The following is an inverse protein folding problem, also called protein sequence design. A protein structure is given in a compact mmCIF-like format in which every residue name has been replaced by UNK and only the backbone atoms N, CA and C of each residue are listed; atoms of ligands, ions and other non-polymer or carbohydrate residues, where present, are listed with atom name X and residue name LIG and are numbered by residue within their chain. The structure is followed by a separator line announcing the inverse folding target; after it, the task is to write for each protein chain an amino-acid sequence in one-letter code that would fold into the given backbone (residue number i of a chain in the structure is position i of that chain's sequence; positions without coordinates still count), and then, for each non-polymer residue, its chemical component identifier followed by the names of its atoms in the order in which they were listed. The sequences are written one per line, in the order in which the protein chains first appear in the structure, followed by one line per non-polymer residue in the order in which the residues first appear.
data_IF_263836285807
#
_entry.id   IF_263836285807
#
_cell.length_a   1.000
_cell.length_b   1.000
_cell.length_c   1.000
_cell.angle_alpha   90.00
_cell.angle_beta   90.00
_cell.angle_gamma   90.00
#
_symmetry.space_group_name_H-M   'P 1'
#
loop_
_entity.id
_entity.type
_entity.pdbx_description
1 polymer ?
#
# COMPACT_ATOMS: atom_id res chain seq x y z
N UNK A 1 -7.54 10.16 -32.23
CA UNK A 1 -8.51 10.06 -31.46
C UNK A 1 -8.46 9.69 -30.45
N UNK A 2 -8.11 10.30 -29.24
CA UNK A 2 -7.97 10.34 -27.77
C UNK A 2 -9.01 9.18 -27.30
N UNK A 3 -8.00 8.06 -26.59
CA UNK A 3 -9.08 6.81 -26.21
C UNK A 3 -9.85 7.04 -24.97
N UNK A 4 -10.95 7.20 -24.99
CA UNK A 4 -12.32 7.52 -23.90
C UNK A 4 -12.85 6.47 -23.79
N UNK A 5 -12.89 5.93 -22.38
CA UNK A 5 -13.17 4.66 -21.56
C UNK A 5 -14.42 5.86 -20.83
N UNK A 6 -15.72 4.87 -20.49
CA UNK A 6 -16.35 4.74 -19.78
C UNK A 6 -16.42 4.60 -18.12
N UNK A 7 -14.90 4.02 -17.80
CA UNK A 7 -14.55 3.84 -16.45
C UNK A 7 -13.16 3.59 -16.79
N UNK A 8 -12.27 4.48 -16.05
CA UNK A 8 -10.72 4.02 -16.06
C UNK A 8 -10.91 3.70 -14.15
N UNK A 9 -10.19 2.44 -14.62
CA UNK A 9 -9.07 1.97 -12.45
C UNK A 9 -8.24 2.06 -13.03
N UNK A 10 -7.62 2.95 -11.66
CA UNK A 10 -6.13 2.96 -11.39
C UNK A 10 -5.69 1.43 -10.30
N UNK A 11 -4.89 0.79 -10.40
CA UNK A 11 -4.52 -0.15 -9.62
C UNK A 11 -5.27 -1.23 -10.14
N UNK A 12 -4.42 -2.38 -10.56
CA UNK A 12 -4.93 -3.95 -10.49
C UNK A 12 -4.66 -4.87 -9.23
N UNK A 13 -5.03 -4.40 -8.32
CA UNK A 13 -5.33 -5.10 -6.56
C UNK A 13 -6.25 -5.36 -7.00
N UNK A 14 -6.60 -6.54 -5.44
CA UNK A 14 -7.95 -7.09 -5.70
C UNK A 14 -9.39 -5.83 -5.44
N UNK A 15 -9.12 -5.04 -5.21
CA UNK A 15 -10.39 -4.01 -5.24
C UNK A 15 -10.43 -3.34 -7.12
N UNK A 16 -9.46 -3.02 -6.97
CA UNK A 16 -9.49 -2.54 -8.86
C UNK A 16 -9.77 -3.71 -10.06
N UNK A 17 -9.59 -4.95 -9.76
CA UNK A 17 -9.50 -6.31 -10.39
C UNK A 17 -11.43 -6.44 -10.43
N UNK A 18 -11.89 -6.56 -9.13
CA UNK A 18 -13.53 -6.53 -8.96
C UNK A 18 -14.22 -5.37 -9.49
N UNK A 19 -13.44 -4.25 -9.25
CA UNK A 19 -14.15 -2.95 -10.25
C UNK A 19 -14.51 -3.27 -11.56
N UNK A 20 -13.41 -3.36 -12.25
CA UNK A 20 -12.61 -3.58 -13.69
C UNK A 20 -13.60 -4.69 -14.36
N UNK A 21 -13.91 -5.94 -13.46
CA UNK A 21 -14.64 -7.16 -13.73
C UNK A 21 -16.09 -6.66 -13.91
N UNK A 22 -16.55 -5.75 -12.63
CA UNK A 22 -18.16 -5.95 -12.40
C UNK A 22 -18.60 -4.72 -13.39
N UNK A 23 -17.36 -3.71 -13.77
CA UNK A 23 -17.59 -2.78 -14.58
C UNK A 23 -17.74 -3.28 -15.65
N UNK A 24 -17.35 -4.18 -16.63
CA UNK A 24 -17.30 -4.69 -17.94
C UNK A 24 -18.28 -5.54 -18.28
N UNK A 25 -18.45 -6.73 -17.22
CA UNK A 25 -19.86 -7.56 -17.11
C UNK A 25 -21.08 -6.31 -17.08
N UNK A 26 -21.01 -5.15 -16.80
CA UNK A 26 -22.17 -4.86 -17.35
C UNK A 26 -22.12 -3.88 -18.69
N UNK A 27 -21.42 -4.11 -19.22
CA UNK A 27 -20.96 -3.25 -20.39
C UNK A 27 -20.74 -2.12 -21.03
N UNK A 28 -20.11 -1.72 -19.75
CA UNK A 28 -18.96 -0.59 -19.57
C UNK A 28 -17.74 -0.71 -20.57
N UNK A 29 -16.89 0.21 -21.43
CA UNK A 29 -15.62 0.19 -22.09
C UNK A 29 -15.02 0.43 -20.77
N UNK A 30 -13.41 -0.84 -20.28
CA UNK A 30 -12.92 -0.54 -18.95
C UNK A 30 -11.84 -0.63 -19.44
N UNK A 31 -11.15 0.50 -19.10
CA UNK A 31 -9.32 0.53 -19.07
C UNK A 31 -8.47 0.61 -17.43
N UNK A 32 -7.96 -0.70 -17.25
CA UNK A 32 -7.43 -0.74 -16.07
C UNK A 32 -6.10 -1.03 -16.03
N UNK A 33 -5.47 0.07 -15.34
CA UNK A 33 -3.86 0.58 -15.45
C UNK A 33 -3.51 0.03 -13.99
N UNK A 34 -2.42 -0.36 -13.79
CA UNK A 34 -1.49 -0.68 -12.86
C UNK A 34 0.01 -0.59 -13.24
N UNK A 35 0.95 0.33 -12.47
CA UNK A 35 2.35 0.61 -12.65
C UNK A 35 3.08 -0.99 -11.84
N UNK A 36 2.80 -2.28 -11.74
CA UNK A 36 2.94 -2.98 -12.00
C UNK A 36 2.90 -4.02 -13.11
N UNK A 37 4.14 -4.81 -13.24
CA UNK A 37 3.98 -5.70 -14.78
C UNK A 37 3.03 -6.98 -15.07
N UNK A 38 2.33 -6.51 -13.58
CA UNK A 38 1.27 -7.81 -13.41
C UNK A 38 0.09 -7.62 -12.49
N UNK A 39 -1.00 -8.06 -12.80
CA UNK A 39 -2.36 -8.26 -11.92
C UNK A 39 -1.98 -8.87 -10.54
N UNK A 40 -2.85 -7.83 -9.54
CA UNK A 40 -2.63 -8.80 -8.54
C UNK A 40 -2.13 -7.50 -7.25
N UNK A 41 -2.01 -6.93 -7.26
CA UNK A 41 -0.92 -5.65 -6.51
C UNK A 41 -0.45 -6.42 -5.39
N UNK A 42 -0.57 -6.09 -4.13
CA UNK A 42 0.49 -6.40 -3.22
C UNK A 42 0.11 -7.91 -2.83
N UNK A 43 -1.31 -8.36 -2.11
CA UNK A 43 -1.69 -9.53 -2.05
C UNK A 43 -1.12 -10.80 -3.29
N UNK A 44 -1.92 -10.68 -4.29
CA UNK A 44 -1.68 -11.76 -5.03
C UNK A 44 -0.75 -11.45 -5.71
N UNK A 45 0.73 -10.56 -5.45
CA UNK A 45 2.04 -10.49 -6.48
C UNK A 45 2.47 -11.79 -6.62
N UNK A 46 2.88 -11.62 -8.15
CA UNK A 46 3.23 -12.95 -8.59
C UNK A 46 2.29 -13.37 -9.70
N UNK A 47 1.59 -13.17 -9.93
CA UNK A 47 0.50 -13.44 -11.00
C UNK A 47 0.12 -14.99 -10.71
N UNK A 48 -0.67 -15.83 -11.81
CA UNK A 48 -0.38 -17.01 -11.69
C UNK A 48 0.74 -17.60 -12.47
N UNK A 49 0.89 -18.25 -10.85
CA UNK A 49 2.03 -19.14 -11.08
C UNK A 49 1.67 -20.20 -10.26
N UNK A 50 1.63 -21.37 -11.01
CA UNK A 50 1.31 -23.48 -10.71
C UNK A 50 1.20 -22.96 -9.25
N UNK A 51 2.40 -22.94 -8.51
CA UNK A 51 3.16 -23.35 -7.49
C UNK A 51 1.97 -22.86 -6.01
N UNK A 52 1.96 -20.97 -5.99
CA UNK A 52 1.87 -20.40 -5.47
C UNK A 52 0.26 -19.23 -5.33
N UNK A 53 -0.95 -19.55 -5.97
CA UNK A 53 -1.86 -18.81 -6.66
C UNK A 53 -3.29 -18.94 -5.85
N UNK A 54 -3.64 -18.51 -4.77
CA UNK A 54 -4.99 -18.66 -4.11
C UNK A 54 -5.83 -18.56 -5.44
N UNK A 55 -6.96 -19.56 -5.05
CA UNK A 55 -7.97 -19.70 -6.06
C UNK A 55 -8.97 -18.15 -6.10
N UNK A 56 -9.19 -17.28 -5.60
CA UNK A 56 -10.03 -16.36 -5.73
C UNK A 56 -8.65 -15.52 -6.30
N UNK A 57 -7.34 -15.79 -6.13
CA UNK A 57 -6.54 -14.46 -7.40
C UNK A 57 -6.66 -15.28 -8.83
N UNK A 58 -7.28 -16.35 -8.79
CA UNK A 58 -6.77 -16.54 -10.30
C UNK A 58 -8.17 -16.49 -10.84
N UNK A 59 -9.44 -16.84 -9.79
CA UNK A 59 -10.54 -16.23 -10.57
C UNK A 59 -10.88 -15.24 -11.08
N UNK A 60 -10.49 -14.05 -10.53
CA UNK A 60 -10.38 -12.67 -10.51
C UNK A 60 -9.51 -12.48 -11.57
N UNK A 61 -8.22 -12.57 -11.98
CA UNK A 61 -7.69 -12.22 -12.98
C UNK A 61 -8.17 -13.10 -14.31
N UNK A 62 -8.22 -13.81 -13.97
CA UNK A 62 -8.98 -15.16 -15.06
C UNK A 62 -10.74 -14.41 -15.62
N UNK A 63 -11.16 -13.82 -14.77
CA UNK A 63 -12.44 -13.13 -15.28
C UNK A 63 -11.59 -11.56 -16.31
N UNK A 64 -10.82 -10.94 -15.72
CA UNK A 64 -10.10 -9.80 -16.47
C UNK A 64 -9.17 -10.28 -18.01
N UNK A 65 -9.08 -11.11 -17.77
CA UNK A 65 -8.32 -12.22 -19.45
C UNK A 65 -9.57 -12.50 -19.87
N UNK A 66 -10.33 -12.81 -19.59
CA UNK A 66 -11.89 -13.19 -20.11
C UNK A 66 -12.80 -12.70 -20.77
N UNK A 67 -12.70 -11.04 -20.20
CA UNK A 67 -13.53 -9.59 -20.49
C UNK A 67 -12.51 -8.99 -21.76
N UNK A 68 -13.98 -7.92 -21.87
CA UNK A 68 -13.37 -6.91 -22.93
C UNK A 68 -12.42 -5.98 -22.09
N UNK A 69 -12.02 -5.78 -20.77
CA UNK A 69 -11.20 -4.90 -20.04
C UNK A 69 -9.61 -4.72 -20.88
N UNK A 70 -9.47 -3.70 -21.29
CA UNK A 70 -8.30 -2.83 -21.57
C UNK A 70 -7.21 -2.72 -20.27
N UNK A 71 -6.49 -3.57 -20.68
CA UNK A 71 -5.27 -3.99 -19.63
C UNK A 71 -3.74 -2.90 -19.86
N UNK A 72 -3.28 -2.17 -19.24
CA UNK A 72 -2.26 -1.21 -18.96
C UNK A 72 -1.23 -1.54 -17.87
N UNK A 73 -0.17 -2.52 -17.75
CA UNK A 73 0.50 -2.90 -16.77
C UNK A 73 1.82 -2.19 -17.23
N UNK A 74 2.16 -1.95 -16.04
CA UNK A 74 3.71 -1.20 -16.21
C UNK A 74 3.41 0.49 -16.71
N UNK A 75 2.18 0.71 -16.43
CA UNK A 75 1.98 2.34 -16.78
C UNK A 75 1.77 3.14 -14.97
N UNK A 76 1.88 3.85 -15.13
CA UNK A 76 1.29 4.75 -13.98
C UNK A 76 0.85 6.27 -14.35
N UNK A 77 -0.33 6.34 -13.56
CA UNK A 77 -0.60 8.03 -13.69
C UNK A 77 0.50 8.84 -12.71
N UNK A 78 0.52 9.65 -13.93
CA UNK A 78 1.54 11.11 -13.31
C UNK A 78 1.13 12.66 -12.78
N UNK A 79 0.10 12.90 -13.91
CA UNK A 79 -0.78 14.12 -13.46
C UNK A 79 -2.34 13.40 -14.22
N UNK A 80 -2.98 14.88 -14.16
CA UNK A 80 -4.07 15.20 -14.36
C UNK A 80 -4.55 16.66 -15.30
N UNK A 81 -4.17 16.34 -16.51
CA UNK A 81 -3.56 17.64 -17.39
C UNK A 81 -5.17 18.63 -17.28
N UNK A 82 -6.38 18.17 -17.39
CA UNK A 82 -7.41 18.49 -17.66
C UNK A 82 -8.93 18.09 -16.81
N UNK A 83 -9.76 18.37 -16.76
CA UNK A 83 -10.69 17.62 -15.65
C UNK A 83 -11.24 16.33 -16.48
N UNK A 84 -11.14 14.90 -15.79
CA UNK A 84 -11.42 13.79 -16.90
C UNK A 84 -10.73 13.34 -17.70
N UNK A 85 -9.66 13.95 -17.63
CA UNK A 85 -8.02 13.01 -18.07
C UNK A 85 -7.22 12.82 -17.31
N UNK A 86 -6.56 11.83 -17.41
CA UNK A 86 -5.20 11.33 -16.78
C UNK A 86 -4.24 11.20 -17.64
N UNK A 87 -2.98 11.78 -17.88
CA UNK A 87 -1.71 11.26 -17.93
C UNK A 87 -1.05 9.78 -17.66
N UNK A 88 -1.07 9.27 -18.10
CA UNK A 88 0.27 8.24 -17.50
C UNK A 88 1.32 8.35 -18.55
N UNK A 89 2.07 7.46 -18.08
CA UNK A 89 3.46 7.03 -18.04
C UNK A 89 3.91 5.87 -18.32
N UNK A 90 4.92 4.95 -19.40
CA UNK A 90 5.55 3.82 -19.25
C UNK A 90 6.55 4.11 -20.13
N UNK A 91 7.96 3.99 -19.16
CA UNK A 91 9.90 3.95 -19.94
C UNK A 91 9.44 5.77 -20.83
N UNK A 92 9.01 6.62 -20.84
CA UNK A 92 9.04 8.04 -21.41
C UNK A 92 8.08 7.62 -21.57
N UNK A 93 7.11 7.13 -22.68
CA UNK A 93 6.37 6.91 -23.10
C UNK A 93 4.94 8.01 -22.50
N UNK A 94 4.18 8.49 -23.10
CA UNK A 94 3.31 9.45 -22.30
C UNK A 94 2.18 9.42 -22.99
N UNK A 95 0.90 9.09 -22.42
CA UNK A 95 -0.58 9.43 -22.83
C UNK A 95 -1.48 9.73 -21.98
N UNK A 96 -2.63 10.60 -22.90
CA UNK A 96 -3.62 11.37 -22.13
C UNK A 96 -4.81 10.47 -22.18
N UNK A 97 -5.55 9.68 -21.13
CA UNK A 97 -6.78 8.69 -21.36
C UNK A 97 -7.65 9.68 -20.85
N UNK A 98 -8.74 9.93 -21.46
CA UNK A 98 -10.34 10.47 -21.13
C UNK A 98 -11.29 9.54 -20.88
N UNK A 99 -11.60 9.69 -19.73
CA UNK A 99 -12.68 8.97 -18.91
C UNK A 99 -14.07 9.92 -18.43
N UNK A 100 -15.05 9.14 -18.52
CA UNK A 100 -16.55 9.40 -17.51
C UNK A 100 -16.15 9.48 -16.44
N UNK A 101 -16.02 7.86 -15.59
CA UNK A 101 -16.03 8.07 -14.40
C UNK A 101 -14.42 7.09 -14.13
N UNK A 102 -14.40 7.42 -12.98
CA UNK A 102 -12.79 7.12 -12.73
C UNK A 102 -13.03 6.43 -11.05
N UNK A 103 -11.99 5.45 -10.52
CA UNK A 103 -11.85 4.24 -9.67
C UNK A 103 -10.87 3.92 -9.43
N UNK A 104 -10.44 4.90 -8.00
CA UNK A 104 -9.02 4.61 -7.74
C UNK A 104 -9.10 3.82 -6.11
N UNK A 105 -7.87 2.70 -6.94
CA UNK A 105 -7.94 1.39 -6.47
C UNK A 105 -5.95 1.28 -5.73
N UNK A 106 -5.60 2.34 -5.55
CA UNK A 106 -4.04 2.48 -5.59
C UNK A 106 -3.40 1.73 -4.49
N UNK A 107 -4.35 1.38 -3.39
CA UNK A 107 -4.05 0.50 -2.43
C UNK A 107 -3.14 1.70 -1.44
N UNK A 108 -2.01 0.45 -0.25
CA UNK A 108 -1.55 1.03 0.40
C UNK A 108 -0.07 0.71 0.14
N UNK A 109 1.01 1.28 1.16
CA UNK A 109 2.28 1.29 1.22
C UNK A 109 2.57 0.92 3.28
N UNK A 110 3.29 -0.06 3.24
CA UNK A 110 4.12 -0.18 4.66
C UNK A 110 4.42 0.89 5.09
N UNK A 111 3.99 1.41 6.30
CA UNK A 111 5.09 2.68 7.61
C UNK A 111 5.52 2.03 7.83
N UNK A 112 7.09 2.62 7.67
CA UNK A 112 8.28 2.79 8.59
C UNK A 112 8.39 3.85 9.75
N UNK A 113 9.11 3.10 10.73
CA UNK A 113 9.50 4.05 11.81
C UNK A 113 10.84 4.05 12.04
N UNK A 114 11.60 5.12 12.01
CA UNK A 114 12.91 5.11 11.99
C UNK A 114 13.67 4.85 13.18
N UNK A 115 14.49 3.73 13.25
CA UNK A 115 15.38 3.12 14.59
C UNK A 115 17.03 3.14 14.14
N UNK A 116 17.83 2.96 15.51
CA UNK A 116 18.90 3.06 14.82
C UNK A 116 19.29 1.55 14.22
N UNK A 117 19.95 1.33 13.37
CA UNK A 117 20.35 0.57 12.04
C UNK A 117 19.53 0.31 10.93
N UNK A 118 18.18 0.81 11.05
CA UNK A 118 16.96 0.44 10.58
C UNK A 118 17.39 0.40 8.77
N UNK A 119 18.43 1.05 8.20
CA UNK A 119 19.08 1.28 6.67
C UNK A 119 20.42 0.27 6.40
N UNK A 120 20.28 -0.28 7.74
CA UNK A 120 21.38 -1.52 7.30
C UNK A 120 20.62 -2.97 6.24
N UNK A 121 21.62 -3.08 5.35
CA UNK A 121 21.02 -4.32 4.85
C UNK A 121 21.06 -5.59 5.40
N UNK A 122 19.80 -5.92 5.00
CA UNK A 122 19.14 -7.32 5.36
C UNK A 122 17.92 -6.46 6.48
N UNK A 123 17.75 -5.73 6.69
CA UNK A 123 16.39 -4.60 7.64
C UNK A 123 15.50 -4.69 5.95
N UNK A 124 14.27 -5.38 6.19
CA UNK A 124 12.94 -5.41 4.97
C UNK A 124 11.76 -4.66 5.64
N UNK A 125 11.01 -4.18 4.84
CA UNK A 125 9.62 -3.98 5.27
C UNK A 125 8.88 -5.06 5.26
N UNK A 126 7.97 -5.57 6.13
CA UNK A 126 7.66 -7.18 6.09
C UNK A 126 6.82 -7.56 4.70
N UNK A 127 6.14 -6.55 4.18
CA UNK A 127 5.44 -7.35 3.09
C UNK A 127 6.54 -7.14 1.92
N UNK A 128 7.59 -6.00 1.85
CA UNK A 128 8.68 -6.10 0.79
C UNK A 128 9.54 -7.42 0.81
N UNK A 129 10.03 -7.82 2.22
CA UNK A 129 10.70 -9.12 2.17
C UNK A 129 9.85 -10.48 1.29
N UNK A 130 8.45 -10.22 1.76
CA UNK A 130 7.52 -11.44 1.49
C UNK A 130 7.77 -10.67 -0.17
N UNK A 131 7.21 -9.59 -0.92
CA UNK A 131 7.28 -9.71 -2.29
C UNK A 131 8.67 -10.58 -2.58
N UNK A 132 9.69 -10.01 -2.27
CA UNK A 132 11.27 -10.54 -2.86
C UNK A 132 11.01 -11.68 -2.97
N UNK A 133 10.55 -12.42 -1.68
CA UNK A 133 10.62 -13.95 -1.83
C UNK A 133 9.50 -14.84 -2.54
N UNK A 134 8.38 -13.88 -2.43
CA UNK A 134 7.87 -14.50 -4.06
C UNK A 134 8.33 -14.28 -5.28
N UNK A 135 9.47 -13.26 -5.43
CA UNK A 135 9.57 -12.70 -6.89
C UNK A 135 11.12 -13.73 -6.76
N UNK A 136 11.67 -14.66 -5.89
CA UNK A 136 12.46 -15.51 -5.93
C UNK A 136 14.15 -15.31 -5.28
N UNK A 137 13.75 -14.18 -4.18
CA UNK A 137 15.04 -14.51 -3.27
C UNK A 137 15.13 -15.35 -2.43
N UNK A 138 16.48 -16.04 -2.48
CA UNK A 138 16.31 -17.38 -1.63
C UNK A 138 16.96 -17.15 -0.37
N UNK A 139 16.37 -17.45 0.90
CA UNK A 139 16.27 -17.39 2.29
C UNK A 139 16.33 -18.50 3.00
N UNK A 140 16.60 -19.74 2.06
CA UNK A 140 16.61 -20.84 3.03
C UNK A 140 17.98 -20.71 3.87
N UNK A 141 17.80 -21.34 5.29
CA UNK A 141 18.41 -21.39 6.23
C UNK A 141 18.44 -19.90 7.11
N UNK A 142 18.23 -18.78 6.24
CA UNK A 142 18.33 -17.53 7.20
C UNK A 142 17.65 -17.60 8.49
N UNK A 143 18.15 -16.75 9.78
CA UNK A 143 17.53 -16.41 10.47
C UNK A 143 16.78 -15.52 10.26
N UNK A 144 15.18 -15.19 10.56
CA UNK A 144 14.40 -14.27 10.48
C UNK A 144 13.52 -13.34 11.91
N UNK A 145 14.02 -12.54 11.90
CA UNK A 145 12.83 -12.12 12.93
C UNK A 145 11.76 -10.96 12.07
N UNK A 146 10.60 -11.60 12.47
CA UNK A 146 9.26 -10.37 12.18
C UNK A 146 8.88 -9.59 13.57
N UNK A 147 9.27 -8.49 12.95
CA UNK A 147 8.36 -7.62 13.72
C UNK A 147 7.59 -6.31 13.43
N UNK A 148 6.79 -5.19 14.52
CA UNK A 148 5.58 -4.50 14.06
C UNK A 148 4.48 -4.47 14.63
N UNK A 149 3.92 -4.70 14.05
CA UNK A 149 2.27 -4.46 14.35
C UNK A 149 0.97 -5.02 13.47
N UNK A 150 0.28 -5.84 13.65
CA UNK A 150 -0.98 -6.32 13.12
C UNK A 150 -0.91 -7.73 12.31
N UNK A 151 -2.02 -8.56 12.33
CA UNK A 151 -1.91 -10.08 11.76
C UNK A 151 -1.20 -10.32 10.44
N UNK A 152 -0.78 -9.52 10.20
CA UNK A 152 0.25 -9.16 8.52
C UNK A 152 1.43 -10.20 9.11
N UNK A 153 2.12 -9.99 10.55
CA UNK A 153 3.30 -10.40 10.83
C UNK A 153 3.28 -11.97 10.76
N UNK A 154 1.91 -12.74 11.35
CA UNK A 154 1.80 -14.03 11.14
C UNK A 154 1.98 -14.70 9.92
N UNK A 155 0.96 -13.71 8.98
CA UNK A 155 0.97 -14.17 7.52
C UNK A 155 2.76 -14.11 6.77
N UNK A 156 3.48 -13.19 7.40
CA UNK A 156 4.48 -13.22 7.19
C UNK A 156 5.65 -14.13 7.43
N UNK A 157 5.10 -14.15 8.64
CA UNK A 157 6.28 -15.26 9.41
C UNK A 157 6.01 -16.65 8.81
N UNK A 158 4.65 -17.36 8.58
CA UNK A 158 4.16 -18.30 8.38
C UNK A 158 5.12 -18.61 6.80
N UNK A 159 5.15 -17.67 5.60
CA UNK A 159 5.41 -17.34 4.64
C UNK A 159 6.80 -17.58 4.36
N UNK A 160 7.55 -16.64 5.07
CA UNK A 160 8.94 -16.92 5.15
C UNK A 160 9.55 -17.94 5.56
N UNK A 161 8.78 -18.90 6.19
CA UNK A 161 9.16 -20.29 7.16
C UNK A 161 8.84 -21.30 6.35
N UNK A 162 7.79 -21.08 5.53
CA UNK A 162 7.32 -21.86 4.30
C UNK A 162 8.62 -22.04 3.42
N UNK A 163 8.74 -20.78 3.14
CA UNK A 163 10.12 -20.74 1.95
C UNK A 163 11.41 -21.01 2.45
N UNK A 164 11.38 -21.97 3.77
CA UNK A 164 12.84 -22.12 4.20
C UNK A 164 13.77 -20.95 5.48
N UNK A 165 13.08 -20.25 5.90
CA UNK A 165 13.39 -19.22 6.50
C UNK A 165 13.72 -19.74 8.08
N UNK A 166 14.70 -19.90 8.78
CA UNK A 166 14.81 -19.92 10.28
C UNK A 166 14.03 -18.80 11.17
N UNK A 167 12.64 -18.64 11.67
CA UNK A 167 11.82 -17.53 12.17
C UNK A 167 12.64 -17.81 14.10
N UNK A 168 13.49 -17.03 13.91
CA UNK A 168 13.67 -16.78 15.62
C UNK A 168 13.00 -15.95 16.38
N UNK A 169 12.12 -15.54 15.69
CA UNK A 169 11.21 -14.23 16.79
C UNK A 169 10.33 -13.85 16.14
N UNK A 170 8.87 -13.56 16.37
CA UNK A 170 7.76 -12.58 15.85
C UNK A 170 7.34 -11.93 17.45
N UNK A 171 7.46 -10.13 17.08
CA UNK A 171 7.54 -9.81 17.85
C UNK A 171 6.47 -8.07 17.10
N UNK A 172 5.67 -8.50 18.57
CA UNK A 172 4.22 -7.69 18.11
C UNK A 172 4.21 -6.46 19.01
N UNK A 173 4.23 -5.36 18.81
CA UNK A 173 4.28 -4.19 19.85
C UNK A 173 2.70 -3.86 20.31
N UNK A 174 1.47 -4.73 19.97
CA UNK A 174 0.48 -4.70 20.38
C UNK A 174 0.46 -5.36 21.77
N UNK A 175 0.01 -4.58 23.33
CA UNK A 175 -0.05 -5.66 23.92
C UNK A 175 -1.13 -6.81 24.11
N UNK A 176 -0.95 -8.15 24.63
CA UNK A 176 -1.86 -8.97 24.95
C UNK A 176 -3.04 -9.05 25.15
N UNK A 177 -3.42 -7.79 26.13
CA UNK A 177 -4.87 -7.33 26.31
C UNK A 177 -5.40 -7.36 25.47
N UNK A 178 -4.67 -6.32 24.61
CA UNK A 178 -5.71 -5.87 23.17
C UNK A 178 -5.83 -6.92 21.99
N UNK A 179 -5.03 -7.76 22.03
CA UNK A 179 -5.01 -8.97 21.03
C UNK A 179 -6.17 -9.92 21.09
N UNK A 180 -6.10 -10.32 22.98
CA UNK A 180 -6.99 -11.04 23.12
C UNK A 180 -8.60 -10.56 22.77
N UNK A 181 -9.01 -8.92 23.43
CA UNK A 181 -10.00 -8.27 23.05
C UNK A 181 -10.44 -8.51 21.67
N UNK A 182 -9.83 -8.33 20.91
CA UNK A 182 -9.89 -8.51 19.24
C UNK A 182 -10.14 -10.05 18.59
N UNK A 183 -9.52 -10.83 19.26
CA UNK A 183 -10.00 -12.58 19.16
C UNK A 183 -11.37 -12.75 19.31
N UNK A 184 -11.57 -11.72 20.80
CA UNK A 184 -13.07 -11.88 21.06
C UNK A 184 -14.18 -11.42 20.04
N UNK A 185 -13.82 -10.70 19.56
CA UNK A 185 -14.65 -9.88 18.72
C UNK A 185 -14.65 -10.26 17.44
N UNK A 186 -13.72 -11.03 16.99
CA UNK A 186 -13.71 -12.12 16.05
C UNK A 186 -14.31 -13.00 15.86
N UNK A 187 -14.48 -13.67 17.19
CA UNK A 187 -15.64 -14.95 17.66
C UNK A 187 -17.27 -14.61 17.30
N UNK A 188 -17.53 -13.11 17.14
CA UNK A 188 -19.00 -12.96 16.75
C UNK A 188 -19.37 -12.36 15.84
N UNK A 189 -18.49 -11.96 14.90
CA UNK A 189 -18.60 -11.11 13.75
C UNK A 189 -17.53 -11.43 12.52
N UNK A 190 -16.50 -11.77 12.60
CA UNK A 190 -15.73 -12.61 11.88
C UNK A 190 -14.98 -14.04 11.97
N UNK A 191 -15.84 -15.33 12.38
CA UNK A 191 -15.27 -16.17 12.90
C UNK A 191 -14.27 -17.10 11.32
N UNK A 192 -14.36 -16.62 10.15
CA UNK A 192 -13.81 -17.40 9.30
C UNK A 192 -11.81 -16.15 9.11
N UNK A 193 -12.27 -15.23 10.00
CA UNK A 193 -10.84 -14.29 10.11
C UNK A 193 -10.28 -15.04 11.27
N UNK A 194 -10.81 -15.47 12.30
CA UNK A 194 -10.34 -16.18 13.85
C UNK A 194 -9.56 -17.90 13.32
N UNK A 195 -10.24 -18.39 12.38
CA UNK A 195 -9.68 -19.39 11.57
C UNK A 195 -8.46 -19.26 10.53
N UNK A 196 -8.39 -18.02 10.17
CA UNK A 196 -7.35 -17.50 9.27
C UNK A 196 -6.19 -18.02 9.82
N UNK A 197 -6.25 -16.63 10.99
CA UNK A 197 -5.03 -16.51 12.24
C UNK A 197 -4.38 -17.75 13.06
N UNK A 198 -5.72 -18.42 13.73
CA UNK A 198 -5.43 -19.85 14.43
C UNK A 198 -4.22 -20.39 12.94
N UNK A 199 -4.59 -20.44 11.58
CA UNK A 199 -4.07 -21.65 10.88
C UNK A 199 -2.33 -20.73 10.87
N UNK A 200 -2.25 -19.53 11.07
CA UNK A 200 -0.49 -18.92 10.89
C UNK A 200 -0.42 -19.36 11.62
N UNK A 201 -0.87 -19.53 13.12
CA UNK A 201 -0.37 -19.54 14.75
C UNK A 201 -0.09 -21.08 14.65
N UNK A 202 -0.35 -21.66 13.88
CA UNK A 202 -0.29 -23.47 13.96
C UNK A 202 1.04 -23.61 12.94
N UNK A 203 0.80 -22.59 11.97
CA UNK A 203 2.10 -22.63 10.97
C UNK A 203 3.38 -21.67 11.42
N UNK A 204 3.41 -21.33 12.71
CA UNK A 204 4.43 -20.52 13.50
C UNK A 204 4.94 -21.19 14.97
N UNK A 205 3.95 -22.52 15.07
CA UNK A 205 4.52 -23.40 16.04
C UNK A 205 5.54 -23.55 16.35
N UNK A 206 6.09 -23.25 17.44
CA UNK A 206 7.71 -23.16 17.91
C UNK A 206 8.31 -21.90 18.01
N UNK A 207 8.21 -20.77 17.36
CA UNK A 207 8.00 -20.06 17.28
C UNK A 207 7.98 -19.02 18.46
N UNK A 208 9.05 -18.31 19.26
CA UNK A 208 8.63 -17.03 20.37
C UNK A 208 7.78 -16.01 19.72
N UNK A 209 6.57 -15.98 20.01
CA UNK A 209 5.59 -14.57 20.05
C UNK A 209 5.97 -13.74 21.15
N UNK A 210 6.40 -12.47 21.09
CA UNK A 210 6.15 -11.61 21.78
C UNK A 210 5.34 -10.89 21.61
N UNK A 211 4.35 -10.38 22.55
CA UNK A 211 3.15 -9.41 23.01
C UNK A 211 3.48 -8.32 23.42
N UNK A 212 3.12 -7.14 22.95
CA UNK A 212 4.20 -5.78 24.04
C UNK A 212 4.98 -5.12 24.08
N UNK A 213 6.04 -5.85 22.79
CA UNK A 213 7.21 -5.62 22.33
C UNK A 213 7.62 -5.32 21.23
N UNK A 214 8.68 -4.57 21.09
CA UNK A 214 9.49 -4.03 19.55
C UNK A 214 10.89 -4.11 19.72
N UNK A 215 11.29 -4.07 18.24
CA UNK A 215 12.72 -3.74 18.22
C UNK A 215 13.14 -2.25 18.06
N UNK A 216 13.70 -2.04 18.83
CA UNK A 216 14.51 -0.37 19.48
C UNK A 216 15.52 -0.26 18.65
N UNK A 217 16.57 -1.14 18.19
CA UNK A 217 17.74 -1.30 17.20
C UNK A 217 17.97 -2.01 16.26
N UNK A 218 18.85 -2.02 15.43
CA UNK A 218 19.62 -3.13 14.51
C UNK A 218 20.94 -2.84 14.86
N UNK A 219 21.90 -4.09 14.62
CA UNK A 219 23.37 -3.87 14.84
C UNK A 219 23.94 -5.00 13.25
N UNK A 220 25.19 -4.72 13.33
CA UNK A 220 26.30 -5.10 12.24
C UNK A 220 26.76 -4.17 11.58
N UNK A 221 27.93 -5.13 11.07
CA UNK A 221 29.03 -4.41 10.41
C UNK A 221 28.74 -3.96 9.07
N UNK A 222 28.74 -4.37 8.22
CA UNK A 222 28.02 -4.03 6.70
C UNK A 222 26.48 -4.96 6.59
N UNK A 223 26.32 -5.69 6.91
CA UNK A 223 25.11 -5.83 7.16
C UNK A 223 24.38 -5.96 8.54
N UNK A 224 22.66 -6.95 8.88
CA UNK A 224 22.63 -7.13 9.85
C UNK A 224 23.25 -8.15 10.71
N UNK A 225 23.20 -8.33 12.01
CA UNK A 225 23.94 -9.55 12.16
C UNK A 225 22.55 -9.70 13.91
N UNK A 226 22.25 -8.44 14.28
CA UNK A 226 21.54 -8.92 15.38
C UNK A 226 20.32 -7.69 15.58
N UNK A 227 19.47 -7.73 15.94
CA UNK A 227 18.17 -6.40 16.71
C UNK A 227 18.31 -6.44 18.03
N UNK A 228 17.88 -5.73 18.76
CA UNK A 228 17.48 -5.31 19.83
C UNK A 228 16.22 -5.09 20.51
N UNK A 229 15.37 -6.11 21.26
CA UNK A 229 14.19 -6.44 21.33
C UNK A 229 13.51 -5.62 22.97
N UNK A 230 13.09 -4.44 22.94
CA UNK A 230 12.26 -4.20 24.48
C UNK A 230 11.05 -4.85 24.18
N UNK A 231 10.84 -5.61 25.72
CA UNK A 231 9.53 -6.01 26.16
C UNK A 231 9.37 -5.73 27.66
N UNK A 232 8.77 -4.93 28.10
CA UNK A 232 8.31 -4.07 29.13
C UNK A 232 9.91 -2.98 29.70
N UNK A 233 10.40 -3.70 30.75
CA UNK A 233 11.56 -3.65 31.31
C UNK A 233 12.87 -4.34 30.71
N UNK A 234 12.91 -5.61 30.21
CA UNK A 234 13.36 -6.42 29.67
C UNK A 234 13.88 -6.04 28.41
N UNK A 235 14.96 -6.43 28.17
CA UNK A 235 16.23 -6.08 26.56
C UNK A 235 15.91 -7.27 26.63
N UNK A 236 16.09 -7.70 25.01
CA UNK A 236 17.01 -8.62 24.66
C UNK A 236 17.33 -8.91 23.17
N UNK A 237 18.94 -9.35 23.25
CA UNK A 237 19.40 -9.24 21.44
C UNK A 237 19.19 -10.51 21.06
N UNK A 238 18.68 -10.52 19.89
CA UNK A 238 18.45 -11.84 18.96
C UNK A 238 19.34 -11.46 17.84
N UNK A 239 20.14 -12.69 17.56
CA UNK A 239 21.13 -12.73 16.34
C UNK A 239 20.52 -13.34 14.99
N UNK A 240 20.24 -12.98 14.25
CA UNK A 240 19.34 -12.40 13.06
C UNK A 240 19.73 -11.79 12.04
N UNK A 241 19.46 -12.69 10.45
CA UNK A 241 20.56 -12.44 8.99
C UNK A 241 19.38 -11.05 8.46
N UNK A 242 18.09 -11.45 8.59
CA UNK A 242 17.20 -10.56 8.14
C UNK A 242 16.29 -10.13 9.61
N UNK A 243 15.60 -8.84 9.31
CA UNK A 243 14.39 -8.10 10.19
C UNK A 243 13.13 -7.89 9.01
N UNK A 244 12.43 -8.42 9.31
CA UNK A 244 11.02 -8.07 8.28
C UNK A 244 10.15 -7.19 9.24
N UNK A 245 10.03 -6.05 9.25
CA UNK A 245 9.83 -4.86 10.34
C UNK A 245 8.52 -4.18 9.41
N UNK A 246 6.87 -3.97 10.16
CA UNK A 246 6.01 -3.15 9.69
C UNK A 246 5.29 -2.32 10.88
N UNK A 247 4.84 -1.02 10.74
CA UNK A 247 4.02 -0.56 11.59
C UNK A 247 3.01 0.00 11.05
N UNK A 248 2.21 -0.59 10.47
CA UNK A 248 1.05 -0.99 9.95
C UNK A 248 1.18 0.00 8.20
N UNK A 249 -0.05 0.17 8.06
CA UNK A 249 0.26 0.42 6.58
C UNK A 249 -0.50 2.07 6.24
N UNK A 250 -0.04 2.69 5.57
CA UNK A 250 -0.33 3.90 4.98
C UNK A 250 -0.99 4.14 3.80
N UNK A 251 -2.25 4.57 3.40
CA UNK A 251 -2.64 4.89 1.70
C UNK A 251 -2.15 5.15 0.64
N UNK A 252 -2.26 5.10 -0.42
CA UNK A 252 -1.32 5.62 -1.55
C UNK A 252 -2.62 7.00 -1.84
N UNK A 253 -2.78 7.95 -1.58
CA UNK A 253 -3.99 9.00 -1.02
C UNK A 253 -3.25 10.11 -2.21
N UNK A 254 -2.04 10.31 -3.15
CA UNK A 254 -1.33 10.95 -3.60
C UNK A 254 -2.09 11.28 -5.03
N UNK A 255 -2.56 10.73 -5.80
CA UNK A 255 -3.54 10.62 -6.95
C UNK A 255 -5.04 11.26 -6.22
N UNK A 256 -5.69 11.09 -5.23
CA UNK A 256 -6.82 11.55 -4.77
C UNK A 256 -6.22 12.41 -4.27
N UNK A 257 -5.41 13.17 -3.88
CA UNK A 257 -4.91 14.64 -2.98
C UNK A 257 -4.92 15.38 -4.32
N UNK A 258 -4.31 14.97 -5.42
CA UNK A 258 -3.93 15.57 -7.14
C UNK A 258 -5.58 16.21 -7.59
N UNK A 259 -6.46 14.88 -6.94
CA UNK A 259 -7.90 15.40 -8.55
C UNK A 259 -8.63 16.37 -7.54
N UNK A 260 -8.05 16.91 -6.00
CA UNK A 260 -8.67 17.97 -5.28
C UNK A 260 -9.77 16.96 -4.34
N UNK A 261 -9.77 15.44 -4.11
CA UNK A 261 -10.36 14.49 -3.48
C UNK A 261 -10.46 14.94 -2.26
N UNK A 262 -11.58 15.02 -0.76
CA UNK A 262 -11.46 15.15 0.09
C UNK A 262 -10.57 14.39 1.11
N UNK A 263 -9.95 14.81 2.12
CA UNK A 263 -8.69 13.72 2.98
C UNK A 263 -9.38 13.98 4.17
N UNK A 264 -10.12 12.86 5.18
CA UNK A 264 -10.21 12.88 6.77
C UNK A 264 -9.39 11.84 7.40
N UNK A 265 -8.82 12.52 8.06
CA UNK A 265 -7.76 10.94 9.08
C UNK A 265 -6.69 10.34 8.84
N UNK A 266 -6.69 10.89 7.40
CA UNK A 266 -5.42 10.62 6.02
C UNK A 266 -5.75 9.31 5.16
N UNK A 267 -7.21 9.04 4.84
CA UNK A 267 -7.84 8.32 4.36
C UNK A 267 -9.03 9.79 3.35
N UNK A 268 -9.18 8.89 2.00
CA UNK A 268 -10.21 9.15 1.23
C UNK A 268 -11.44 9.39 1.58
N UNK A 269 -12.28 10.40 1.85
CA UNK A 269 -13.91 10.55 2.06
C UNK A 269 -14.55 9.92 0.86
N UNK A 270 -15.45 9.33 0.92
CA UNK A 270 -16.56 8.47 0.32
C UNK A 270 -18.15 8.79 0.83
N UNK A 271 -18.80 8.48 0.19
CA UNK A 271 -19.90 8.69 0.25
C UNK A 271 -20.25 6.97 0.21
N UNK A 272 -21.55 6.18 0.24
CA UNK A 272 -22.24 4.54 0.72
C UNK A 272 -21.94 3.84 -0.42
N UNK A 273 -21.99 4.87 -1.69
CA UNK A 273 -21.26 3.91 -3.17
C UNK A 273 -20.20 4.39 -3.50
N UNK A 274 -19.51 4.71 -2.59
CA UNK A 274 -17.79 5.15 -2.68
C UNK A 274 -17.44 6.32 -3.69
N UNK A 275 -18.48 7.08 -3.85
CA UNK A 275 -18.29 8.03 -4.82
C UNK A 275 -17.12 9.05 -3.70
N UNK A 276 -15.77 9.55 -4.18
CA UNK A 276 -15.67 10.80 -3.18
C UNK A 276 -16.15 12.30 -3.44
N UNK A 277 -15.92 13.15 -3.11
CA UNK A 277 -16.01 14.89 -2.85
C UNK A 277 -15.90 15.11 -4.35
N UNK A 278 -15.64 14.59 -5.25
CA UNK A 278 -15.48 14.94 -6.78
C UNK A 278 -16.09 14.15 -7.38
N UNK A 279 -17.38 14.66 -8.38
CA UNK A 279 -18.43 13.92 -9.13
C UNK A 279 -17.46 12.65 -10.14
N UNK A 280 -18.01 12.04 -9.89
CA UNK A 280 -17.25 10.81 -10.88
C UNK A 280 -16.06 10.20 -10.82
N UNK A 281 -15.81 10.50 -9.64
CA UNK A 281 -14.57 9.84 -8.78
C UNK A 281 -14.92 9.11 -7.70
N UNK A 282 -14.12 7.97 -7.89
CA UNK A 282 -14.70 7.01 -6.76
C UNK A 282 -13.45 6.16 -5.72
N UNK A 283 -13.48 5.61 -4.83
CA UNK A 283 -12.30 5.30 -4.14
C UNK A 283 -12.49 3.69 -3.19
N UNK A 284 -12.13 3.47 -3.66
CA UNK A 284 -12.02 2.13 -3.40
C UNK A 284 -10.71 1.27 -2.22
N UNK A 285 -10.91 -0.05 -1.26
CA UNK A 285 -10.02 -0.55 -0.86
C UNK A 285 -9.22 0.17 0.45
N UNK A 286 -7.64 0.06 0.51
CA UNK A 286 -6.81 0.31 1.42
C UNK A 286 -6.88 2.23 1.79
N UNK A 287 -7.52 2.94 0.46
CA UNK A 287 -7.47 4.60 0.33
C UNK A 287 -8.73 4.89 1.60
N UNK A 288 -9.88 4.33 1.44
CA UNK A 288 -11.07 4.78 2.10
C UNK A 288 -10.59 3.90 3.88
N UNK A 289 -9.22 3.75 4.16
CA UNK A 289 -9.43 2.64 5.51
C UNK A 289 -8.69 1.41 5.12
N UNK A 290 -7.92 1.12 6.12
CA UNK A 290 -6.94 -0.21 6.51
C UNK A 290 -7.88 -1.04 6.65
N UNK A 291 -8.40 -2.02 6.17
CA UNK A 291 -9.17 -3.38 6.06
C UNK A 291 -9.44 -4.59 5.32
N UNK A 292 -8.63 -4.88 4.96
CA UNK A 292 -7.57 -6.04 3.82
C UNK A 292 -8.94 -6.65 2.73
N UNK A 293 -8.42 -7.64 2.30
CA UNK A 293 -9.08 -7.81 0.87
C UNK A 293 -10.38 -7.97 0.46
N UNK A 294 -11.02 -8.55 1.73
CA UNK A 294 -12.39 -8.59 1.56
C UNK A 294 -13.17 -7.05 1.46
N UNK A 295 -12.73 -6.22 2.08
CA UNK A 295 -13.79 -4.92 2.21
C UNK A 295 -13.33 -4.35 1.01
N UNK A 296 -12.02 -4.37 0.40
CA UNK A 296 -11.50 -3.72 -1.32
C UNK A 296 -12.12 -4.40 -2.21
N UNK A 297 -12.85 -5.34 -2.28
CA UNK A 297 -13.41 -6.57 -3.24
C UNK A 297 -15.08 -5.78 -3.26
N UNK A 298 -15.54 -5.65 -1.93
CA UNK A 298 -17.03 -5.42 -2.21
C UNK A 298 -17.17 -3.70 -2.26
N UNK A 299 -15.93 -2.99 -1.76
CA UNK A 299 -16.21 -1.42 -2.19
C UNK A 299 -15.62 -1.13 -3.82
N UNK A 300 -14.76 -2.47 -4.61
CA UNK A 300 -15.01 -2.24 -5.80
C UNK A 300 -15.98 -2.47 -6.79
N UNK A 301 -16.74 -3.46 -5.83
CA UNK A 301 -17.46 -4.00 -6.73
C UNK A 301 -19.13 -2.90 -6.99
N UNK A 302 -19.30 -1.54 -5.03
CA UNK A 302 -20.19 -0.97 -5.08
C UNK A 302 -19.69 -0.10 -6.05
N UNK A 303 -18.77 0.35 -6.21
CA UNK A 303 -17.91 1.66 -6.94
C UNK A 303 -18.69 1.40 -8.13
N UNK A 304 -18.18 0.07 -9.02
CA UNK A 304 -18.31 -0.31 -10.32
C UNK A 304 -19.93 -0.30 -11.18
N UNK A 305 -20.67 -0.71 -10.00
CA UNK A 305 -22.58 -1.04 -10.21
C UNK A 305 -22.54 0.58 -10.48
N UNK A 306 -22.30 1.72 -8.65
CA UNK A 306 -22.82 2.90 -9.05
C UNK A 306 -22.48 3.51 -10.14
N UNK A 307 -20.91 3.35 -10.43
CA UNK A 307 -20.53 4.22 -11.74
C UNK A 307 -21.16 3.89 -12.98
N UNK A 308 -21.65 2.89 -13.30
CA UNK A 308 -22.53 2.35 -14.01
C UNK A 308 -23.89 2.14 -13.80
N UNK A 309 -24.44 3.29 -13.54
CA UNK A 309 -25.53 4.19 -12.91
C UNK A 309 -27.13 2.69 -12.40
N UNK A 310 -26.20 1.94 -11.28
CA UNK A 310 -26.94 0.35 -11.01
C UNK A 310 -26.73 0.85 -9.53
N UNK A 311 -27.58 1.41 -8.98
CA UNK A 311 -27.42 1.90 -7.89
C UNK A 311 -28.41 1.00 -6.82
N UNK A 312 -29.04 0.42 -6.92
CA UNK A 312 -29.74 -0.81 -6.34
C UNK A 312 -28.75 -1.92 -6.22
N UNK A 313 -28.41 -2.46 -7.59
CA UNK A 313 -27.81 -3.47 -7.07
C UNK A 313 -26.39 -3.19 -6.55
N UNK A 314 -25.53 -2.11 -5.74
CA UNK A 314 -24.62 -1.67 -5.31
C UNK A 314 -25.37 -1.56 -3.85
N UNK A 315 -26.43 -1.25 -3.41
CA UNK A 315 -27.15 -1.69 -2.01
C UNK A 315 -27.48 -2.37 -1.49
N UNK A 316 -27.73 -3.55 -2.09
CA UNK A 316 -27.42 -5.24 -1.72
C UNK A 316 -26.49 -5.62 -0.96
N UNK A 317 -25.35 -4.79 -1.12
CA UNK A 317 -24.10 -4.85 -0.71
C UNK A 317 -23.34 -4.18 0.50
N UNK A 318 -24.37 -3.36 1.02
CA UNK A 318 -23.99 -2.29 1.79
C UNK A 318 -23.70 -2.90 3.16
N UNK A 319 -24.67 -3.98 3.64
CA UNK A 319 -25.13 -5.13 4.76
C UNK A 319 -23.56 -5.33 4.80
N UNK A 320 -22.91 -5.98 3.96
CA UNK A 320 -21.71 -6.98 3.98
C UNK A 320 -20.76 -5.94 3.79
N UNK A 321 -20.61 -4.43 3.28
CA UNK A 321 -19.44 -3.85 3.75
C UNK A 321 -18.99 -3.18 4.96
N UNK A 322 -20.52 -3.12 5.16
CA UNK A 322 -20.36 -2.32 6.91
C UNK A 322 -19.99 -3.56 7.86
N UNK A 323 -20.10 -4.71 7.79
CA UNK A 323 -19.59 -5.60 8.62
C UNK A 323 -17.76 -5.59 8.19
N UNK A 324 -17.23 -5.49 7.09
CA UNK A 324 -15.98 -5.28 6.80
C UNK A 324 -15.22 -3.99 7.59
N UNK A 325 -16.04 -3.24 7.32
CA UNK A 325 -15.55 -1.94 8.04
C UNK A 325 -15.82 -1.71 9.14
N UNK A 326 -16.73 -2.28 10.08
CA UNK A 326 -16.60 -2.93 11.92
C UNK A 326 -15.21 -3.63 11.80
N UNK A 327 -15.35 -4.61 11.24
CA UNK A 327 -14.01 -5.40 11.37
C UNK A 327 -12.09 -3.88 11.57
N UNK A 328 -12.55 -3.66 9.99
CA UNK A 328 -11.18 -2.71 9.64
C UNK A 328 -10.96 -1.61 10.85
N UNK A 329 -11.99 -1.60 11.67
CA UNK A 329 -12.22 -0.16 12.80
C UNK A 329 -11.41 -0.77 13.80
N UNK A 330 -12.25 -2.19 14.47
CA UNK A 330 -11.65 -3.07 15.28
C UNK A 330 -9.96 -3.69 15.52
N UNK A 331 -9.63 -3.77 13.92
CA UNK A 331 -8.60 -4.30 13.52
C UNK A 331 -7.42 -3.24 14.25
N UNK A 332 -7.77 -1.80 13.65
CA UNK A 332 -6.69 -0.43 13.42
C UNK A 332 -6.88 0.08 14.90
N UNK A 333 -7.97 -0.38 15.96
CA UNK A 333 -7.88 0.16 17.46
C UNK A 333 -6.89 -0.98 18.03
N UNK A 334 -7.20 -2.31 17.72
CA UNK A 334 -6.33 -3.26 18.36
C UNK A 334 -4.78 -3.16 18.11
N UNK A 335 -4.71 -2.61 16.84
CA UNK A 335 -2.93 -2.95 16.68
C UNK A 335 -2.61 -1.51 16.60
N UNK A 336 -3.35 -0.11 16.99
CA UNK A 336 -2.79 0.82 16.89
C UNK A 336 -1.17 1.26 17.78
N UNK A 337 -0.71 2.38 16.63
CA UNK A 337 1.20 2.41 18.03
C UNK A 337 0.59 3.04 18.73
N UNK A 338 2.01 2.22 19.56
CA UNK A 338 2.26 2.61 21.11
C UNK A 338 3.12 4.13 20.91
N UNK A 339 2.58 5.30 21.68
CA UNK A 339 3.43 6.11 21.84
C UNK A 339 4.59 5.87 22.07
N UNK A 340 5.30 4.90 22.82
CA UNK A 340 6.96 4.50 23.20
C UNK A 340 7.60 4.37 21.71
N UNK A 341 6.74 4.28 20.76
CA UNK A 341 7.53 4.61 19.25
C UNK A 341 7.98 5.41 18.71
N UNK A 342 7.49 6.54 19.22
CA UNK A 342 8.09 8.17 19.18
C UNK A 342 9.08 8.06 19.80
N UNK A 343 9.96 7.35 20.54
CA UNK A 343 10.96 7.71 20.95
C UNK A 343 12.10 7.06 20.43
N UNK A 344 11.79 6.05 19.32
CA UNK A 344 12.90 4.82 19.00
C UNK A 344 14.20 5.70 18.00
N UNK A 345 13.64 6.47 17.72
CA UNK A 345 14.57 7.55 16.93
C UNK A 345 15.54 8.28 17.73
N UNK A 346 17.07 8.18 17.46
CA UNK A 346 18.59 8.69 18.47
C UNK A 346 18.72 9.71 17.36
N UNK A 347 19.28 11.03 18.06
CA UNK A 347 19.70 12.05 17.11
C UNK A 347 20.37 11.70 16.15
N UNK A 348 21.12 10.33 15.96
CA UNK A 348 21.82 10.22 14.53
C UNK A 348 21.40 9.02 13.61
N UNK A 349 19.89 9.05 13.61
CA UNK A 349 19.20 7.94 13.15
C UNK A 349 18.80 8.84 11.83
N UNK A 350 18.95 8.27 10.57
CA UNK A 350 18.34 8.42 9.35
C UNK A 350 17.06 8.12 9.56
N UNK A 351 15.79 9.44 8.62
CA UNK A 351 14.68 9.70 9.04
C UNK A 351 14.44 9.55 7.70
N UNK A 352 15.46 10.73 7.00
CA UNK A 352 14.82 10.92 5.72
C UNK A 352 16.29 9.52 4.79
N UNK A 353 15.89 8.17 4.17
CA UNK A 353 17.32 7.39 3.71
C UNK A 353 17.49 8.01 2.16
N UNK A 354 17.02 8.44 1.57
CA UNK A 354 17.04 8.64 0.50
C UNK A 354 17.87 10.50 0.27
N UNK A 355 18.19 11.03 1.35
CA UNK A 355 18.77 12.39 1.35
C UNK A 355 19.07 12.38 2.98
N UNK A 356 19.59 11.64 3.47
CA UNK A 356 20.68 10.93 4.48
C UNK A 356 19.98 12.30 5.67
N UNK A 357 19.15 12.68 6.05
CA UNK A 357 18.93 13.59 6.99
C UNK A 357 18.24 12.79 8.62
N UNK A 358 19.04 12.91 9.26
CA UNK A 358 18.96 12.67 10.32
C UNK A 358 18.29 12.97 11.18
N UNK A 359 17.73 12.58 12.69
CA UNK A 359 16.40 12.74 13.82
C UNK A 359 16.89 14.23 14.11
N UNK A 360 18.29 14.47 14.63
CA UNK A 360 18.83 16.09 15.17
C UNK A 360 18.41 16.80 14.30
N UNK A 361 18.56 16.72 12.98
CA UNK A 361 18.63 18.08 12.00
C UNK A 361 17.24 18.34 11.84
N UNK A 362 16.23 17.33 12.15
CA UNK A 362 14.46 17.08 11.82
C UNK A 362 14.37 17.75 13.41
N UNK A 363 14.73 17.52 14.32
CA UNK A 363 14.29 18.18 15.86
C UNK A 363 14.57 19.41 15.84
N UNK A 364 15.41 20.25 15.18
CA UNK A 364 15.46 21.42 14.67
C UNK A 364 14.56 22.34 14.32
N UNK A 365 13.32 21.50 13.50
CA UNK A 365 12.58 22.00 12.19
C UNK A 365 11.42 22.44 13.25
N UNK A 366 10.33 23.31 12.77
CA UNK A 366 9.07 23.28 13.29
C UNK A 366 8.09 22.74 12.88
N UNK A 367 8.07 22.33 11.06
CA UNK A 367 7.49 22.23 10.26
C UNK A 367 7.64 21.03 9.14
N UNK A 368 6.90 20.53 8.24
CA UNK A 368 7.33 19.28 6.99
C UNK A 368 7.99 20.50 6.42
N UNK A 369 7.71 21.87 6.04
CA UNK A 369 7.83 22.55 5.00
C UNK A 369 9.12 23.42 5.36
N UNK A 370 9.89 23.57 6.56
CA UNK A 370 10.90 23.89 6.95
C UNK A 370 12.14 23.09 7.00
N UNK A 371 11.69 21.70 7.49
CA UNK A 371 13.06 20.74 7.37
C UNK A 371 12.98 20.07 6.10
N UNK A 372 11.57 20.52 4.92
CA UNK A 372 12.19 19.96 3.39
C UNK A 372 12.73 21.17 2.71
N UNK A 373 13.20 22.40 2.98
CA UNK A 373 13.96 23.52 2.77
C UNK A 373 15.40 23.62 3.16
N UNK A 374 15.49 23.36 4.71
CA UNK A 374 16.85 23.46 5.10
C UNK A 374 17.74 21.86 4.95
N UNK A 375 16.90 20.58 5.09
CA UNK A 375 17.78 19.30 4.93
C UNK A 375 17.19 18.52 3.73
N UNK A 376 16.51 19.30 2.59
CA UNK A 376 15.53 18.02 1.78
C UNK A 376 15.41 17.29 1.97
N UNK A 377 14.41 17.26 2.97
CA UNK A 377 13.75 15.62 3.58
C UNK A 377 12.67 15.53 2.97
N UNK A 378 12.22 14.95 2.22
CA UNK A 378 11.20 13.91 1.07
C UNK A 378 11.32 15.21 -0.33
N UNK A 379 12.78 15.03 -0.77
CA UNK A 379 12.63 15.69 -1.85
C UNK A 379 13.65 14.85 -3.05
N UNK A 380 13.87 13.31 -1.83
CA UNK A 380 14.68 12.41 -3.02
C UNK A 380 13.58 11.67 -3.74
N UNK A 381 14.18 10.40 -4.55
CA UNK A 381 13.28 9.63 -5.21
C UNK A 381 12.10 8.80 -4.50
N UNK A 382 11.75 8.85 -3.72
CA UNK A 382 10.23 9.14 -3.13
C UNK A 382 9.68 9.77 -2.21
N UNK A 383 9.82 10.88 -3.19
CA UNK A 383 9.34 11.77 -2.73
C UNK A 383 8.16 12.20 -1.69
N UNK A 384 8.51 11.78 -0.49
CA UNK A 384 8.73 12.08 0.89
C UNK A 384 7.58 10.44 1.71
N UNK A 385 6.72 9.54 0.24
CA UNK A 385 6.54 8.41 0.99
C UNK A 385 6.32 7.92 1.94
N UNK A 386 8.23 7.76 2.30
CA UNK A 386 8.67 7.05 3.54
C UNK A 386 8.90 8.12 4.69
N UNK A 387 9.38 9.17 4.43
CA UNK A 387 9.96 9.84 5.63
C UNK A 387 8.37 10.63 6.30
N UNK A 388 7.46 10.96 5.16
CA UNK A 388 6.33 11.58 5.54
C UNK A 388 5.44 11.23 6.30
N UNK A 389 5.01 9.83 6.58
CA UNK A 389 4.50 8.87 7.55
C UNK A 389 5.28 9.20 8.80
N UNK A 390 6.51 8.70 8.50
CA UNK A 390 7.46 8.79 10.06
C UNK A 390 7.44 10.01 10.88
N UNK A 391 7.58 10.93 9.74
CA UNK A 391 7.57 12.82 10.93
C UNK A 391 6.45 12.92 10.74
N UNK A 392 5.16 12.46 10.38
CA UNK A 392 3.58 12.98 11.12
C UNK A 392 3.76 11.99 12.40
N UNK A 393 4.45 10.75 12.32
CA UNK A 393 4.18 10.17 13.49
C UNK A 393 5.52 10.87 14.52
N UNK A 394 6.19 11.51 14.31
CA UNK A 394 7.03 11.69 15.15
C UNK A 394 7.01 13.23 15.93
N UNK A 395 6.41 14.00 14.57
CA UNK A 395 6.42 15.63 15.04
C UNK A 395 5.03 15.69 15.07
N UNK A 396 4.30 15.18 14.32
CA UNK A 396 2.97 15.39 14.27
C UNK A 396 2.55 16.72 12.98
N UNK A 397 3.47 16.24 12.14
CA UNK A 397 3.80 17.01 10.64
C UNK A 397 2.61 17.11 10.01
N UNK A 398 2.01 17.66 8.97
CA UNK A 398 1.49 17.03 7.80
C UNK A 398 2.16 17.77 6.53
N UNK A 399 2.24 16.89 6.02
CA UNK A 399 2.72 16.75 4.55
C UNK A 399 1.86 17.63 3.55
N UNK A 400 2.24 18.47 2.77
CA UNK A 400 1.24 19.39 1.93
C UNK A 400 1.07 18.31 0.92
N UNK A 401 -0.06 18.52 0.23
CA UNK A 401 -0.74 17.41 -1.00
C UNK A 401 0.04 17.76 -2.03
N UNK A 402 0.51 16.35 -2.70
CA UNK A 402 1.12 16.49 -4.17
C UNK A 402 1.32 17.66 -5.03
N UNK A 403 2.01 17.81 -5.86
CA UNK A 403 2.22 18.40 -7.17
C UNK A 403 2.34 17.52 -8.05
N UNK A 404 1.78 17.67 -9.47
CA UNK A 404 2.01 17.27 -10.51
C UNK A 404 3.80 17.67 -11.47
N UNK A 405 4.68 16.19 -11.46
CA UNK A 405 3.86 15.22 -11.64
C UNK A 405 4.03 14.24 -10.56
N UNK A 406 3.17 13.02 -10.25
CA UNK A 406 3.21 12.28 -9.02
C UNK A 406 4.29 11.86 -8.49
N UNK A 407 5.37 11.40 -9.95
CA UNK A 407 6.06 10.33 -9.26
C UNK A 407 7.34 11.06 -9.98
N UNK A 408 8.70 10.74 -10.06
CA UNK A 408 9.65 11.27 -10.76
C UNK A 408 9.23 10.82 -12.64
N UNK A 409 9.32 11.61 -13.60
CA UNK A 409 8.80 11.26 -14.88
C UNK A 409 10.34 11.83 -15.97
N UNK A 410 10.38 11.00 -17.26
CA UNK A 410 11.21 11.76 -17.89
C UNK A 410 11.14 13.19 -18.59
N UNK A 411 11.62 14.05 -18.72
CA UNK A 411 11.36 15.73 -19.71
C UNK A 411 10.03 15.36 -20.79
N UNK A 412 10.65 14.43 -21.66
CA UNK A 412 9.58 13.79 -22.98
C UNK A 412 8.28 13.97 -22.02
N UNK A 413 7.64 13.27 -20.77
CA UNK A 413 6.52 13.13 -20.11
C UNK A 413 5.53 14.76 -19.51
N UNK A 414 6.45 15.31 -19.93
CA UNK A 414 6.00 16.78 -19.55
C UNK A 414 5.44 17.45 -20.65
N UNK A 415 5.55 17.43 -21.60
CA UNK A 415 5.04 18.07 -22.66
C UNK A 415 3.81 17.98 -22.85
N UNK A 416 3.37 18.97 -23.40
CA UNK A 416 2.37 19.26 -23.91
C UNK A 416 2.00 18.42 -25.01
N UNK A 417 1.15 17.65 -24.85
CA UNK A 417 0.82 16.23 -26.45
C UNK A 417 0.28 17.42 -27.42
N UNK A 418 0.79 17.97 -28.51
CA UNK A 418 -0.20 18.45 -29.22
C UNK A 418 -1.08 17.86 -30.12
N UNK A 419 -2.32 18.15 -29.93
CA UNK A 419 -3.15 17.28 -30.19
C UNK A 419 -3.52 18.05 -32.03
N UNK A 420 -2.25 18.67 -31.83
CA UNK A 420 -2.83 19.52 -33.50
C UNK A 420 -1.08 19.17 -34.47
N UNK A 421 -1.09 17.68 -34.47
CA UNK A 421 0.61 17.64 -35.44
C UNK A 421 -0.83 17.50 -36.99
N UNK A 422 -1.06 18.58 -37.86
CA UNK A 422 -1.45 18.52 -39.29
C UNK A 422 -0.03 17.59 -39.81
N UNK A 423 -0.26 16.58 -40.73
CA UNK A 423 0.91 16.42 -41.21
C UNK A 423 1.58 17.44 -42.38
N UNK A 424 3.01 17.61 -41.74
CA UNK A 424 3.15 18.44 -42.79
C UNK A 424 3.42 18.12 -44.23
N UNK A 425 2.76 18.99 -44.99
CA UNK A 425 2.39 19.07 -47.09
C UNK A 425 4.10 18.95 -46.80
N UNK A 426 4.97 17.74 -47.66
CA UNK A 426 6.21 17.80 -48.14
C UNK A 426 5.74 18.46 -49.62
N UNK A 427 6.18 19.84 -49.56
CA UNK A 427 6.62 20.33 -51.00
C UNK A 427 8.00 19.71 -51.29
N UNK A 428 7.80 19.15 -52.62
CA UNK A 428 8.36 19.03 -53.00
C UNK A 428 8.74 20.12 -53.66
N UNK A 429 10.29 20.45 -53.88
CA UNK A 429 10.84 21.35 -54.87
C UNK A 429 11.43 20.07 -55.97
N UNK A 430 11.10 21.11 -57.05
CA UNK A 430 11.28 20.93 -58.38
C UNK A 430 13.10 20.89 -58.71
#
# INVERSE_FOLDING_TARGET
MSDRFDLLVIGAGPGGLVAAATASAVGMRVCLIDDNPSAGGQIWRGGVTPKNTSADAADWIGRIQNSNVETRFGWRAVAAPSPRVLRVEQFGQCEDIEYSSLILATGARERFLPFPGWTLPGVYGAGGLQAFVKSGLNIRGKRVVVAGTGPLLLAVAAHLRASGAQIASIVEQAPAKRLAQFSIGLLQEQFGKLVEGARYALATTGVPYRTGAWVTSAAGHQQLEKVTIRSGSHILEVETDMLAIGFHLVPNTELAQLLNCEIASGFVSVDGFQQTSVKGVYCVGELTGIGGMDKAKLEGRIAALAAAGQPQKAKLLFKKRERQVRFARNLNAAFALREELRQLAMADTFVCRCEDVSYRELASCNSWREAKLHTRCGMGPCQGRICAPATGFLFGWKAPAPRPPLFPVEVGSLRETDTDSSPAVATRAS
#
